data_IF_080985668961
#
_entry.id   IF_080985668961
#
_cell.length_a   1.000
_cell.length_b   1.000
_cell.length_c   1.000
_cell.angle_alpha   90.00
_cell.angle_beta   90.00
_cell.angle_gamma   90.00
#
_symmetry.space_group_name_H-M   'P 1'
#
loop_
_entity.id
_entity.type
_entity.pdbx_description
1 polymer ?
#
# COMPACT_ATOMS: atom_id res chain seq x y z
N UNK A 1 -17.46 -2.79 22.35
CA UNK A 1 -16.04 -2.42 21.57
C UNK A 1 -15.13 -3.37 21.14
N UNK A 2 -14.30 -4.13 22.30
CA UNK A 2 -13.09 -5.18 22.00
C UNK A 2 -13.86 -5.63 21.33
N UNK A 3 -14.59 -6.50 21.02
CA UNK A 3 -14.76 -7.46 20.37
C UNK A 3 -15.34 -6.93 18.62
N UNK A 4 -15.63 -5.93 18.45
CA UNK A 4 -15.66 -5.30 16.98
C UNK A 4 -14.22 -4.63 16.57
N UNK A 5 -13.47 -4.06 17.50
CA UNK A 5 -11.71 -4.15 17.07
C UNK A 5 -10.80 -5.26 17.17
N UNK A 6 -11.38 -6.61 17.51
CA UNK A 6 -10.77 -7.76 16.91
C UNK A 6 -11.43 -8.34 15.63
N UNK A 7 -12.81 -7.90 15.35
CA UNK A 7 -13.63 -8.33 14.34
C UNK A 7 -12.87 -7.47 13.04
N UNK A 8 -12.33 -6.74 13.21
CA UNK A 8 -11.96 -5.81 12.06
C UNK A 8 -10.18 -6.25 11.64
N UNK A 9 -9.86 -6.29 12.45
CA UNK A 9 -8.32 -7.19 12.47
C UNK A 9 -7.35 -7.83 13.14
N UNK A 10 -7.03 -8.98 13.43
CA UNK A 10 -6.85 -9.98 14.70
C UNK A 10 -5.46 -9.24 14.37
N UNK A 11 -4.73 -8.81 13.70
CA UNK A 11 -2.86 -8.50 13.95
C UNK A 11 -3.11 -7.25 14.89
N UNK A 12 -4.07 -6.70 15.65
CA UNK A 12 -4.38 -5.64 16.70
C UNK A 12 -3.94 -6.43 17.96
N UNK A 13 -4.42 -7.78 17.95
CA UNK A 13 -4.07 -8.11 19.44
C UNK A 13 -2.90 -8.52 19.72
N UNK A 14 -2.09 -9.28 18.15
CA UNK A 14 -0.79 -10.05 18.51
C UNK A 14 -0.01 -8.58 18.64
N UNK A 15 -0.05 -7.92 18.24
CA UNK A 15 0.58 -6.20 18.41
C UNK A 15 0.59 -5.53 19.80
N UNK A 16 -0.49 -5.87 20.72
CA UNK A 16 -0.81 -5.70 21.85
C UNK A 16 0.39 -6.37 23.16
N UNK A 17 -0.15 -7.98 22.37
CA UNK A 17 0.66 -8.76 22.98
C UNK A 17 2.34 -8.05 22.87
N UNK A 18 2.81 -7.84 21.39
CA UNK A 18 4.24 -7.85 21.28
C UNK A 18 4.58 -6.06 22.39
N UNK A 19 3.79 -5.51 22.19
CA UNK A 19 3.96 -4.53 23.34
C UNK A 19 4.46 -4.65 24.68
N UNK A 20 3.50 -6.01 25.23
CA UNK A 20 3.72 -6.24 26.47
C UNK A 20 4.68 -7.29 26.65
N UNK A 21 5.23 -8.42 25.93
CA UNK A 21 6.40 -8.88 26.08
C UNK A 21 7.54 -7.66 25.75
N UNK A 22 8.05 -7.11 25.11
CA UNK A 22 8.86 -6.29 24.85
C UNK A 22 9.21 -5.44 25.97
N UNK A 23 8.29 -5.03 26.49
CA UNK A 23 8.59 -4.53 28.17
C UNK A 23 8.39 -5.74 29.38
N UNK A 24 8.40 -6.67 29.21
CA UNK A 24 8.83 -8.22 30.27
C UNK A 24 10.34 -8.08 29.54
N UNK A 25 10.30 -8.24 28.57
CA UNK A 25 12.07 -8.48 28.55
C UNK A 25 13.04 -7.40 28.53
N UNK A 26 12.38 -6.39 28.48
CA UNK A 26 13.48 -4.91 28.78
C UNK A 26 13.33 -5.27 30.83
N UNK A 27 12.56 -5.66 31.34
CA UNK A 27 12.75 -5.88 33.19
C UNK A 27 13.17 -7.22 33.24
N UNK A 28 13.10 -8.39 31.97
CA UNK A 28 13.75 -9.50 32.40
C UNK A 28 15.57 -9.00 32.10
N UNK A 29 15.98 -8.44 31.54
CA UNK A 29 16.97 -7.58 30.96
C UNK A 29 17.87 -7.00 32.31
N UNK A 30 17.44 -6.29 32.57
CA UNK A 30 17.54 -5.76 34.25
C UNK A 30 17.91 -6.61 34.99
N UNK A 31 17.44 -7.60 35.49
CA UNK A 31 17.30 -8.75 36.57
C UNK A 31 19.03 -9.64 36.12
N UNK A 32 19.18 -10.01 34.45
CA UNK A 32 20.39 -10.81 34.35
C UNK A 32 21.41 -10.13 34.21
N UNK A 33 21.41 -9.14 33.92
CA UNK A 33 22.97 -8.31 33.79
C UNK A 33 23.38 -7.40 34.94
N UNK A 34 24.30 -7.53 35.40
CA UNK A 34 25.54 -6.85 36.04
C UNK A 34 25.30 -5.60 35.63
N UNK A 35 25.72 -5.36 34.59
CA UNK A 35 26.09 -3.84 33.56
C UNK A 35 24.80 -2.98 34.05
N UNK A 36 23.78 -3.48 34.04
CA UNK A 36 22.10 -2.66 33.81
C UNK A 36 21.66 -2.37 35.23
N UNK A 37 22.25 -3.16 36.17
CA UNK A 37 22.39 -2.71 37.64
C UNK A 37 22.93 -1.14 37.71
N UNK A 38 24.28 -0.95 36.98
CA UNK A 38 24.59 0.10 36.96
C UNK A 38 23.90 1.16 36.16
N UNK A 39 22.82 1.12 35.54
CA UNK A 39 22.29 2.39 34.50
C UNK A 39 21.07 2.29 35.49
N UNK A 40 20.31 2.20 36.47
CA UNK A 40 19.44 2.87 37.99
C UNK A 40 18.57 3.35 37.22
N UNK A 41 18.37 4.56 37.44
CA UNK A 41 17.38 5.28 37.14
C UNK A 41 17.12 5.61 35.87
N UNK A 42 18.04 5.08 34.40
CA UNK A 42 18.28 5.39 33.46
C UNK A 42 17.52 4.06 32.48
N UNK A 43 16.84 3.06 33.07
CA UNK A 43 15.93 2.10 32.35
C UNK A 43 14.56 2.58 32.46
N UNK A 44 13.69 3.91 32.61
CA UNK A 44 13.30 4.30 32.39
C UNK A 44 12.92 4.66 30.85
N UNK A 45 14.38 5.29 30.51
CA UNK A 45 14.58 5.43 29.00
C UNK A 45 14.23 4.44 28.04
N UNK A 46 14.43 3.01 28.49
CA UNK A 46 14.46 1.51 27.80
C UNK A 46 12.69 1.41 27.46
N UNK A 47 12.29 1.41 28.62
CA UNK A 47 10.76 1.55 29.15
C UNK A 47 9.82 2.46 27.74
N UNK A 48 10.50 3.61 28.25
CA UNK A 48 9.49 4.79 27.59
C UNK A 48 9.92 4.82 25.65
N UNK A 49 11.27 3.94 25.47
CA UNK A 49 11.53 4.14 24.03
C UNK A 49 10.59 3.15 23.52
N UNK A 50 10.71 1.25 24.34
CA UNK A 50 9.73 0.51 23.65
C UNK A 50 8.57 1.35 23.44
N UNK A 51 7.80 1.63 24.57
CA UNK A 51 6.47 2.24 24.33
C UNK A 51 6.31 3.37 23.17
N UNK A 52 7.04 4.62 23.18
CA UNK A 52 6.80 4.98 21.53
C UNK A 52 7.46 4.63 20.56
N UNK A 53 8.43 3.92 20.33
CA UNK A 53 9.01 3.26 19.08
C UNK A 53 8.08 1.73 18.78
N UNK A 54 7.56 1.38 19.53
CA UNK A 54 7.39 -0.19 18.69
C UNK A 54 5.89 0.16 18.41
N UNK A 55 5.33 -0.28 16.89
CA UNK A 55 4.69 0.55 16.22
C UNK A 55 3.93 -0.65 15.83
N UNK A 56 2.22 -0.78 15.17
CA UNK A 56 1.75 -1.67 14.53
C UNK A 56 2.71 -2.55 13.58
N UNK A 57 3.59 -2.07 12.90
CA UNK A 57 4.22 -2.51 11.28
C UNK A 57 5.60 -2.81 12.05
N UNK A 58 6.42 -3.69 11.14
CA UNK A 58 8.05 -3.71 11.41
C UNK A 58 8.54 -2.04 10.96
N UNK A 59 8.01 -1.80 9.83
CA UNK A 59 8.67 -0.58 8.74
C UNK A 59 8.58 0.79 10.14
N UNK A 60 7.20 0.87 10.72
CA UNK A 60 7.23 1.99 11.57
C UNK A 60 7.88 1.42 12.71
N UNK A 61 8.04 0.30 13.25
CA UNK A 61 8.85 0.66 14.75
C UNK A 61 10.10 0.66 14.26
N UNK A 62 10.81 -0.15 13.00
CA UNK A 62 12.38 0.27 12.70
C UNK A 62 12.62 2.10 12.31
N UNK A 63 11.41 2.50 11.63
CA UNK A 63 11.80 4.09 11.68
C UNK A 63 12.02 4.71 12.71
N UNK A 64 10.64 4.42 13.39
CA UNK A 64 11.22 5.11 14.66
C UNK A 64 11.71 4.64 15.31
N UNK A 65 12.64 3.83 15.85
CA UNK A 65 13.54 3.28 16.26
C UNK A 65 15.00 4.00 15.88
N UNK A 66 15.49 3.71 14.59
CA UNK A 66 16.14 4.55 14.27
C UNK A 66 16.65 6.06 14.42
N UNK A 67 15.36 6.64 13.81
CA UNK A 67 14.86 8.34 14.29
C UNK A 67 15.18 8.35 15.53
N UNK A 68 14.51 7.91 16.65
CA UNK A 68 14.79 8.13 18.04
C UNK A 68 16.49 7.95 18.34
N UNK A 69 17.15 6.94 18.05
CA UNK A 69 18.51 7.19 18.17
C UNK A 69 19.57 7.99 17.45
N UNK A 70 18.77 8.07 16.53
CA UNK A 70 19.48 9.62 15.48
C UNK A 70 19.71 10.42 16.15
N UNK A 71 18.14 10.94 16.31
CA UNK A 71 17.64 12.10 16.95
C UNK A 71 18.63 12.70 18.34
N UNK A 72 18.49 11.55 19.49
CA UNK A 72 19.11 11.39 20.46
C UNK A 72 20.90 11.88 20.39
N UNK A 73 21.28 11.17 19.47
CA UNK A 73 22.76 11.47 19.74
C UNK A 73 22.94 12.72 18.71
N UNK A 74 22.34 13.02 18.08
CA UNK A 74 22.61 14.51 17.08
C UNK A 74 22.58 15.23 18.28
N UNK A 75 21.29 15.66 18.87
CA UNK A 75 20.90 16.16 20.04
C UNK A 75 21.52 16.51 21.26
N UNK A 76 22.06 15.13 21.61
CA UNK A 76 22.98 15.01 22.89
C UNK A 76 24.40 15.90 22.43
N UNK A 77 24.96 15.71 20.93
CA UNK A 77 26.65 16.09 20.92
C UNK A 77 25.91 17.44 20.57
N UNK A 78 24.81 18.08 20.09
CA UNK A 78 25.27 19.47 19.56
C UNK A 78 24.77 20.16 21.69
N UNK A 79 24.36 19.45 21.84
CA UNK A 79 23.56 19.96 23.34
C UNK A 79 25.35 20.30 24.28
N UNK A 80 26.13 19.66 24.03
CA UNK A 80 27.14 19.27 24.68
C UNK A 80 28.12 19.98 24.31
N UNK A 81 28.21 20.70 22.75
CA UNK A 81 28.84 21.56 21.84
C UNK A 81 28.20 22.90 22.08
N UNK A 82 26.89 22.79 22.23
CA UNK A 82 26.75 24.51 22.54
C UNK A 82 26.99 24.76 23.73
N UNK A 83 27.19 24.03 24.78
CA UNK A 83 27.05 24.91 26.12
C UNK A 83 28.80 24.15 26.03
N UNK A 84 29.71 23.68 25.90
CA UNK A 84 31.05 24.06 25.56
C UNK A 84 31.35 25.52 25.13
N UNK A 85 30.88 25.43 23.87
CA UNK A 85 31.14 27.05 23.55
C UNK A 85 30.62 28.15 24.85
N UNK A 86 29.15 28.03 25.41
CA UNK A 86 28.66 28.99 26.40
C UNK A 86 29.83 29.57 27.25
N UNK A 87 30.41 27.88 27.99
CA UNK A 87 31.44 28.16 29.27
C UNK A 87 32.49 29.02 28.80
N UNK A 88 32.66 28.81 27.58
CA UNK A 88 34.07 30.11 26.95
C UNK A 88 34.01 31.82 27.23
N UNK A 89 32.50 31.70 27.61
CA UNK A 89 32.29 33.61 27.84
C UNK A 89 31.92 33.61 28.98
N UNK A 90 32.38 32.54 30.28
CA UNK A 90 32.31 33.11 31.28
C UNK A 90 30.80 32.85 31.99
N UNK A 91 30.33 33.08 33.79
CA UNK A 91 29.13 32.42 33.89
C UNK A 91 28.04 33.14 33.83
N UNK A 92 28.07 34.67 33.26
CA UNK A 92 27.25 35.13 32.86
C UNK A 92 26.88 35.51 31.44
N UNK A 93 27.84 35.12 30.62
CA UNK A 93 27.53 34.89 29.10
C UNK A 93 27.33 33.55 28.80
N UNK A 94 27.80 31.87 29.44
CA UNK A 94 26.63 31.09 29.37
C UNK A 94 25.28 30.98 29.86
N UNK A 95 24.76 31.48 30.70
CA UNK A 95 23.23 31.21 30.78
C UNK A 95 22.66 32.07 29.31
N UNK A 96 23.47 33.45 28.72
CA UNK A 96 22.49 33.90 28.04
C UNK A 96 22.65 33.63 26.32
N UNK A 97 24.23 32.85 26.66
CA UNK A 97 24.41 32.15 25.22
C UNK A 97 23.58 30.74 24.57
N UNK A 98 23.40 29.98 25.69
CA UNK A 98 22.78 28.63 26.27
C UNK A 98 21.32 29.19 25.73
N UNK A 99 20.79 30.00 26.51
CA UNK A 99 19.44 30.41 26.02
C UNK A 99 19.06 31.02 24.21
N UNK A 100 20.26 31.56 23.78
CA UNK A 100 20.05 31.85 22.13
C UNK A 100 19.80 30.90 21.61
N UNK A 101 21.22 29.66 21.98
CA UNK A 101 21.33 29.03 21.36
C UNK A 101 19.89 28.03 21.50
N UNK A 102 19.43 27.61 22.50
CA UNK A 102 18.23 27.22 22.36
C UNK A 102 17.10 27.45 21.73
N UNK A 103 16.96 28.80 21.69
CA UNK A 103 15.40 29.86 20.71
C UNK A 103 15.75 29.38 19.43
N UNK A 104 17.25 29.40 18.54
CA UNK A 104 18.07 29.44 17.53
C UNK A 104 17.55 28.22 16.93
N UNK A 105 18.20 27.30 17.77
CA UNK A 105 18.05 25.66 17.13
C UNK A 105 16.64 24.92 17.39
N UNK A 106 16.36 25.66 18.66
CA UNK A 106 14.77 24.59 18.52
C UNK A 106 13.70 25.79 17.66
N UNK A 107 13.86 26.86 17.58
CA UNK A 107 13.05 27.23 16.66
C UNK A 107 13.29 27.31 15.34
N UNK A 108 14.43 27.04 14.93
CA UNK A 108 14.83 26.35 13.07
C UNK A 108 13.89 24.79 13.23
N UNK A 109 14.55 23.89 14.40
CA UNK A 109 13.61 22.08 13.89
C UNK A 109 12.61 22.29 13.95
N UNK A 110 12.01 23.38 14.86
CA UNK A 110 10.11 23.71 15.03
C UNK A 110 9.88 24.10 13.66
N UNK A 111 10.39 24.84 12.88
CA UNK A 111 10.04 25.62 11.44
C UNK A 111 10.21 24.35 10.42
N UNK A 112 11.15 23.25 10.65
CA UNK A 112 11.26 22.74 9.80
C UNK A 112 10.11 21.21 9.31
N UNK A 113 9.54 21.09 10.77
CA UNK A 113 8.46 20.23 11.02
C UNK A 113 7.43 20.66 10.10
N UNK A 114 7.15 22.23 9.81
CA UNK A 114 5.88 22.76 9.01
C UNK A 114 6.53 22.21 7.76
N UNK A 115 7.43 21.89 6.82
CA UNK A 115 7.51 21.18 5.81
C UNK A 115 7.32 19.88 5.93
N UNK A 116 6.03 19.97 4.89
CA UNK A 116 5.39 18.42 4.79
C UNK A 116 6.31 17.50 3.69
N UNK A 117 7.59 17.79 3.31
CA UNK A 117 8.17 16.21 2.96
C UNK A 117 8.66 16.04 4.10
N UNK A 118 9.56 16.70 5.14
CA UNK A 118 10.36 16.26 6.28
C UNK A 118 9.45 16.26 7.58
N UNK A 119 8.26 16.58 7.53
CA UNK A 119 7.16 16.01 8.72
C UNK A 119 6.78 14.76 8.09
N UNK A 120 6.38 14.28 7.03
CA UNK A 120 5.98 12.90 6.50
C UNK A 120 7.43 11.66 7.15
N UNK A 121 8.02 12.03 7.31
CA UNK A 121 10.07 11.09 7.67
C UNK A 121 10.06 11.28 8.58
N UNK A 122 10.29 12.54 9.42
CA UNK A 122 11.46 13.22 10.65
C UNK A 122 10.37 13.52 11.63
N UNK A 123 9.18 13.63 11.44
CA UNK A 123 8.71 14.56 12.61
C UNK A 123 8.86 13.96 14.13
N UNK A 124 8.53 12.59 14.40
CA UNK A 124 8.78 11.93 15.32
C UNK A 124 10.42 12.57 16.05
N UNK A 125 11.23 12.09 14.68
CA UNK A 125 12.81 12.56 15.21
C UNK A 125 13.14 13.93 15.27
N UNK A 126 12.76 14.75 15.01
CA UNK A 126 12.31 16.18 15.23
C UNK A 126 11.52 16.65 16.75
N UNK A 127 10.90 15.91 17.22
CA UNK A 127 10.29 16.05 18.61
C UNK A 127 11.58 15.30 19.43
N UNK A 128 12.07 14.32 19.29
CA UNK A 128 13.00 13.98 20.19
C UNK A 128 14.19 14.16 20.32
N UNK A 129 14.38 14.81 19.21
CA UNK A 129 15.67 15.82 18.84
C UNK A 129 15.43 17.10 19.83
N UNK A 130 14.35 17.85 19.22
CA UNK A 130 14.15 19.29 20.24
C UNK A 130 14.21 19.12 22.05
N UNK A 131 13.60 17.73 22.09
CA UNK A 131 13.43 17.54 23.76
C UNK A 131 14.92 17.15 24.62
N UNK A 132 15.41 16.67 23.51
CA UNK A 132 16.30 15.97 23.99
C UNK A 132 17.87 16.89 24.23
N UNK A 133 17.75 18.00 22.87
CA UNK A 133 18.48 19.10 23.15
C UNK A 133 18.23 20.27 24.30
N UNK A 134 17.10 20.42 24.62
CA UNK A 134 16.89 21.28 25.28
C UNK A 134 16.99 20.27 26.66
N UNK A 135 16.70 19.49 27.01
CA UNK A 135 17.31 18.74 28.24
C UNK A 135 18.48 18.41 28.63
N UNK A 136 19.28 18.39 27.37
CA UNK A 136 20.98 18.16 27.72
C UNK A 136 21.49 20.10 27.61
N UNK A 137 21.27 20.50 26.90
CA UNK A 137 21.55 22.66 26.91
C UNK A 137 20.80 23.11 28.60
N UNK A 138 19.96 22.92 28.85
CA UNK A 138 19.23 23.26 30.20
C UNK A 138 19.61 22.61 31.58
N UNK A 139 20.43 20.86 31.51
CA UNK A 139 20.97 20.78 32.41
C UNK A 139 21.26 21.42 33.70
N UNK A 140 21.78 21.57 35.06
CA UNK A 140 22.17 21.71 35.51
C UNK A 140 23.80 21.12 36.02
N UNK A 141 24.05 20.17 35.41
CA UNK A 141 24.76 19.22 36.12
C UNK A 141 26.08 19.35 35.19
N UNK A 142 27.40 19.66 36.12
CA UNK A 142 28.79 19.47 35.12
C UNK A 142 28.73 18.77 34.22
N UNK A 143 29.81 19.12 33.10
CA UNK A 143 29.92 19.07 31.70
C UNK A 143 30.28 17.67 31.54
N UNK A 144 31.17 16.63 32.82
CA UNK A 144 31.73 15.55 33.15
C UNK A 144 30.79 14.49 33.65
N UNK A 145 29.99 14.82 34.41
CA UNK A 145 29.01 14.17 34.98
C UNK A 145 27.48 14.27 34.11
N UNK A 146 27.25 14.83 32.74
CA UNK A 146 26.13 14.69 32.22
C UNK A 146 26.46 14.33 31.00
N UNK A 147 28.04 14.28 30.52
CA UNK A 147 28.36 12.87 29.55
C UNK A 147 27.99 11.48 29.79
N UNK A 148 28.91 11.21 30.94
CA UNK A 148 28.49 9.59 31.13
C UNK A 148 26.82 9.57 31.52
N UNK A 149 26.02 10.37 31.64
CA UNK A 149 24.36 10.31 32.04
C UNK A 149 24.07 10.48 30.58
N UNK A 150 24.22 11.08 29.89
CA UNK A 150 24.19 11.04 28.33
C UNK A 150 24.71 9.42 27.38
N UNK A 151 25.66 9.35 27.79
CA UNK A 151 26.12 7.81 27.11
C UNK A 151 24.97 6.41 27.78
N UNK A 152 24.75 7.07 29.19
CA UNK A 152 24.15 5.57 29.77
C UNK A 152 22.50 6.13 29.07
N UNK A 153 21.93 7.61 29.22
CA UNK A 153 20.85 7.27 28.33
C UNK A 153 20.84 6.99 26.99
N UNK A 154 21.71 7.06 26.15
CA UNK A 154 22.26 6.52 24.76
C UNK A 154 21.90 5.10 24.64
N UNK A 155 22.65 4.53 25.58
CA UNK A 155 23.26 3.08 25.44
C UNK A 155 21.28 2.60 25.84
N UNK A 156 20.97 2.95 26.94
CA UNK A 156 19.30 1.99 27.31
C UNK A 156 18.20 2.93 26.38
N UNK A 157 18.44 3.66 25.39
CA UNK A 157 17.65 4.19 24.27
C UNK A 157 18.00 2.70 22.69
N UNK A 158 18.91 2.38 22.49
CA UNK A 158 19.44 1.64 21.58
C UNK A 158 19.05 0.43 22.01
N UNK A 159 19.45 -0.06 23.50
CA UNK A 159 18.72 -1.21 24.08
C UNK A 159 16.91 -1.12 23.70
N UNK A 160 16.48 -0.62 24.03
CA UNK A 160 14.94 -0.74 24.17
C UNK A 160 14.71 -0.32 22.83
N UNK A 161 14.98 0.10 21.37
CA UNK A 161 14.63 0.20 20.31
C UNK A 161 14.92 -1.39 19.46
N UNK A 162 16.48 -1.80 20.07
CA UNK A 162 16.53 -3.05 19.49
C UNK A 162 15.37 -4.64 19.94
N UNK A 163 15.17 -4.16 21.22
CA UNK A 163 14.40 -5.40 21.51
C UNK A 163 12.71 -5.17 21.26
N UNK A 164 12.54 -3.62 21.02
CA UNK A 164 10.90 -3.33 19.90
C UNK A 164 11.23 -3.66 18.40
N UNK A 165 12.40 -3.65 18.19
CA UNK A 165 12.52 -4.29 16.70
C UNK A 165 12.57 -5.85 16.44
N UNK A 166 13.45 -6.57 17.48
CA UNK A 166 13.77 -7.91 17.70
C UNK A 166 11.84 -8.64 17.82
N UNK A 167 11.12 -7.88 18.61
CA UNK A 167 10.01 -8.49 18.95
C UNK A 167 9.04 -7.98 18.20
N UNK A 168 8.91 -6.67 17.07
CA UNK A 168 8.50 -6.75 15.90
C UNK A 168 8.76 -8.08 14.85
N UNK A 169 9.81 -8.05 14.73
CA UNK A 169 10.39 -9.29 13.60
C UNK A 169 10.47 -10.23 13.71
N UNK A 170 10.72 -10.72 15.65
CA UNK A 170 9.97 -12.59 15.80
C UNK A 170 8.53 -12.87 15.45
N UNK A 171 7.75 -12.10 16.45
CA UNK A 171 7.06 -12.04 16.46
C UNK A 171 5.84 -12.14 15.59
N UNK A 172 4.85 -12.93 15.05
CA UNK A 172 4.39 -12.83 13.68
C UNK A 172 4.13 -11.36 12.93
N UNK A 173 5.28 -10.84 12.07
CA UNK A 173 5.76 -9.79 11.72
C UNK A 173 4.58 -9.10 10.67
N UNK A 174 4.21 -8.01 10.97
CA UNK A 174 3.31 -7.00 10.09
C UNK A 174 4.33 -6.71 9.09
N UNK A 175 3.68 -6.74 7.46
CA UNK A 175 4.58 -5.87 6.49
C UNK A 175 3.52 -4.72 6.18
N UNK A 176 3.87 -4.09 6.25
CA UNK A 176 2.93 -2.56 5.57
C UNK A 176 2.95 -2.53 4.21
N UNK A 177 4.33 -2.88 3.93
CA UNK A 177 4.72 -2.73 2.48
C UNK A 177 4.03 -4.19 1.51
N UNK A 178 3.15 -5.15 2.58
CA UNK A 178 2.46 -6.35 1.49
C UNK A 178 0.85 -5.72 1.54
N UNK A 179 0.58 -5.04 2.09
CA UNK A 179 -0.74 -4.26 2.58
C UNK A 179 -1.15 -3.17 1.49
N UNK A 180 0.44 -2.41 1.62
CA UNK A 180 0.14 -1.50 0.22
C UNK A 180 0.09 -2.28 -1.16
N UNK A 181 0.99 -3.04 -1.11
CA UNK A 181 1.03 -4.33 -2.63
C UNK A 181 -0.74 -4.93 -2.55
N UNK A 182 -1.10 -4.99 -1.36
CA UNK A 182 -2.56 -5.52 -1.67
C UNK A 182 -3.31 -4.69 -1.99
N UNK A 183 -3.30 -3.44 -1.18
CA UNK A 183 -4.48 -2.06 -1.56
C UNK A 183 -4.43 -2.21 -3.09
N UNK A 184 -2.94 -1.58 -3.29
CA UNK A 184 -2.93 -1.21 -5.14
C UNK A 184 -3.50 -2.31 -5.98
N UNK A 185 -3.74 -3.37 -5.57
CA UNK A 185 -4.05 -4.55 -6.59
C UNK A 185 -5.66 -4.52 -6.37
N UNK A 186 -5.99 -4.30 -5.23
CA UNK A 186 -7.28 -4.68 -5.07
C UNK A 186 -8.49 -3.10 -5.34
N UNK A 187 -7.43 -2.05 -5.35
CA UNK A 187 -7.97 -0.76 -5.98
C UNK A 187 -8.26 -0.81 -7.69
N UNK A 188 -7.20 -1.40 -8.39
CA UNK A 188 -7.33 -1.97 -9.85
C UNK A 188 -8.60 -2.65 -9.82
N UNK A 189 -8.43 -3.94 -8.84
CA UNK A 189 -10.02 -4.53 -8.87
C UNK A 189 -11.37 -3.92 -9.40
N UNK A 190 -11.45 -3.13 -8.02
CA UNK A 190 -12.52 -2.08 -8.11
C UNK A 190 -12.68 -1.38 -8.72
N UNK A 191 -12.26 -0.58 -9.80
CA UNK A 191 -12.19 0.10 -11.35
C UNK A 191 -12.70 -1.09 -12.06
N UNK A 192 -11.90 -2.66 -12.14
CA UNK A 192 -12.22 -3.68 -13.27
C UNK A 192 -13.85 -3.34 -12.77
N UNK A 193 -14.36 -4.16 -11.55
CA UNK A 193 -15.98 -4.46 -11.21
C UNK A 193 -16.84 -2.90 -11.46
N UNK A 194 -16.01 -2.13 -11.54
CA UNK A 194 -16.95 -0.83 -12.11
C UNK A 194 -17.37 -1.08 -13.45
N UNK A 195 -16.28 -1.30 -14.58
CA UNK A 195 -16.12 -1.44 -16.17
C UNK A 195 -17.07 -3.21 -16.17
N UNK A 196 -16.87 -3.96 -16.00
CA UNK A 196 -18.07 -5.64 -15.61
C UNK A 196 -19.27 -4.88 -15.40
N UNK A 197 -20.03 -4.41 -14.38
CA UNK A 197 -21.27 -3.62 -13.54
C UNK A 197 -22.03 -2.85 -14.92
N UNK A 198 -20.96 -1.85 -15.50
CA UNK A 198 -21.24 -0.80 -16.50
C UNK A 198 -21.26 -1.25 -17.88
N UNK A 199 -20.73 -2.59 -18.27
CA UNK A 199 -21.05 -3.04 -19.34
C UNK A 199 -22.60 -3.99 -19.36
N UNK A 200 -23.15 -4.63 -18.33
CA UNK A 200 -23.75 -5.71 -18.28
C UNK A 200 -25.41 -4.95 -17.90
N UNK A 201 -24.91 -3.71 -17.09
CA UNK A 201 -26.82 -2.83 -16.76
C UNK A 201 -26.86 -2.12 -17.98
N UNK A 202 -26.05 -1.65 -18.45
CA UNK A 202 -26.34 -0.24 -18.85
C UNK A 202 -26.38 -0.29 -20.47
N UNK A 203 -25.48 -1.43 -21.04
CA UNK A 203 -24.95 -1.39 -22.28
C UNK A 203 -26.26 -2.74 -23.10
N UNK A 204 -25.87 -4.05 -22.24
CA UNK A 204 -26.55 -5.63 -22.44
C UNK A 204 -27.89 -5.22 -22.49
N UNK A 205 -28.95 -4.52 -21.65
CA UNK A 205 -30.41 -4.00 -21.71
C UNK A 205 -31.12 -3.90 -22.75
N UNK A 206 -31.69 -4.82 -24.00
CA UNK A 206 -32.00 -4.34 -24.83
C UNK A 206 -33.11 -5.60 -24.83
N UNK A 207 -32.60 -6.73 -24.07
CA UNK A 207 -33.37 -8.07 -24.73
C UNK A 207 -34.10 -9.02 -23.31
N UNK A 208 -35.05 -8.70 -22.53
CA UNK A 208 -35.59 -9.68 -21.95
C UNK A 208 -34.80 -9.64 -20.36
N UNK A 209 -36.01 -9.63 -19.26
CA UNK A 209 -35.69 -9.85 -17.50
C UNK A 209 -34.76 -8.82 -16.45
N UNK A 210 -36.10 -8.25 -16.16
CA UNK A 210 -35.61 -7.14 -14.44
C UNK A 210 -34.97 -8.32 -13.60
N UNK A 211 -33.90 -8.47 -14.10
CA UNK A 211 -32.78 -8.88 -13.17
C UNK A 211 -32.27 -7.77 -12.09
N UNK A 212 -32.49 -7.85 -11.11
CA UNK A 212 -32.55 -6.56 -10.07
C UNK A 212 -30.57 -6.80 -9.55
N UNK A 213 -29.56 -6.54 -10.71
CA UNK A 213 -28.49 -6.34 -10.16
C UNK A 213 -27.93 -5.61 -9.31
N UNK A 214 -27.03 -6.24 -8.20
CA UNK A 214 -26.75 -5.44 -7.43
C UNK A 214 -25.74 -3.69 -7.60
N UNK A 215 -26.55 -2.88 -7.72
CA UNK A 215 -26.23 -1.25 -7.87
C UNK A 215 -24.63 -1.52 -7.21
N UNK A 216 -24.52 -1.88 -6.47
CA UNK A 216 -22.98 -1.51 -5.26
C UNK A 216 -22.22 -1.18 -6.55
N UNK A 217 -21.75 -1.71 -8.03
CA UNK A 217 -20.51 -1.34 -8.20
C UNK A 217 -20.38 0.47 -8.59
N UNK A 218 -21.34 1.11 -8.86
CA UNK A 218 -21.70 2.11 -8.96
C UNK A 218 -20.88 3.15 -7.41
N UNK A 219 -20.60 2.33 -6.40
CA UNK A 219 -20.09 3.05 -5.34
C UNK A 219 -18.64 1.80 -4.72
N UNK A 220 -18.38 1.32 -5.75
CA UNK A 220 -17.12 0.33 -5.13
C UNK A 220 -15.57 0.98 -5.31
N UNK A 221 -15.74 1.98 -6.34
CA UNK A 221 -15.12 2.47 -6.86
C UNK A 221 -14.70 3.82 -5.56
N UNK A 222 -15.90 4.35 -5.41
CA UNK A 222 -15.27 5.51 -4.23
C UNK A 222 -14.11 5.59 -3.29
N UNK A 223 -14.34 4.36 -2.54
CA UNK A 223 -13.39 3.64 -1.82
C UNK A 223 -11.91 4.28 -2.58
N UNK A 224 -11.74 4.29 -3.48
CA UNK A 224 -10.58 4.24 -4.08
C UNK A 224 -9.82 6.06 -3.87
N UNK A 225 -11.22 6.87 -4.03
CA UNK A 225 -10.68 8.74 -4.46
C UNK A 225 -10.10 8.86 -2.80
N UNK A 226 -10.34 8.29 -1.72
CA UNK A 226 -9.67 8.71 -0.19
C UNK A 226 -8.44 8.16 -0.01
N UNK A 227 -8.01 6.86 -0.78
CA UNK A 227 -7.01 6.20 -0.77
C UNK A 227 -5.83 6.48 -0.56
N UNK A 228 -5.34 7.42 -1.03
CA UNK A 228 -3.94 9.09 -1.51
C UNK A 228 -3.42 8.97 -0.15
N UNK A 229 -3.90 9.40 1.34
CA UNK A 229 -3.09 9.67 2.37
C UNK A 229 -2.51 8.21 2.69
N UNK A 230 -3.75 7.30 2.96
CA UNK A 230 -3.37 5.68 3.45
C UNK A 230 -2.39 5.63 2.43
N UNK A 231 -2.13 5.31 1.32
CA UNK A 231 -0.55 4.51 0.41
C UNK A 231 0.21 5.41 0.56
N UNK A 232 0.96 6.74 0.34
CA UNK A 232 1.29 7.43 1.29
C UNK A 232 1.93 7.37 2.72
N UNK A 233 1.13 7.36 3.57
CA UNK A 233 1.94 6.87 3.95
C UNK A 233 2.63 5.37 4.29
N UNK A 234 1.63 4.42 3.80
CA UNK A 234 2.40 3.00 3.42
C UNK A 234 4.02 3.07 3.21
N UNK A 235 3.87 4.10 1.66
CA UNK A 235 5.11 3.48 1.00
C UNK A 235 5.95 4.09 1.82
N UNK A 236 5.58 5.28 2.54
CA UNK A 236 7.00 5.95 3.61
C UNK A 236 7.22 4.57 4.18
N UNK A 237 6.10 4.24 5.65
CA UNK A 237 6.91 3.11 6.37
C UNK A 237 7.10 1.74 5.89
N UNK A 238 7.53 1.47 4.88
CA UNK A 238 7.59 0.45 3.93
C UNK A 238 9.29 0.25 3.20
N UNK A 239 9.80 1.70 3.14
CA UNK A 239 11.07 1.71 2.82
C UNK A 239 12.10 1.59 4.43
N UNK A 240 11.56 1.54 5.16
CA UNK A 240 12.00 0.80 6.34
C UNK A 240 12.27 -0.80 6.68
N UNK A 241 11.54 -1.41 5.95
CA UNK A 241 11.39 -2.88 5.81
C UNK A 241 12.72 -3.55 5.33
N UNK A 242 12.83 -4.65 5.95
CA UNK A 242 13.94 -5.07 5.83
C UNK A 242 13.20 -6.21 4.18
N UNK A 243 14.27 -7.09 3.92
CA UNK A 243 13.72 -7.90 2.61
C UNK A 243 12.65 -8.80 3.55
N UNK A 244 11.84 -9.25 2.55
CA UNK A 244 11.29 -10.17 3.10
C UNK A 244 9.89 -10.44 1.93
N UNK A 245 9.47 -11.66 2.07
CA UNK A 245 8.62 -12.15 1.03
C UNK A 245 8.94 -11.87 -0.24
N UNK A 246 8.63 -11.65 -1.52
CA UNK A 246 8.77 -11.93 -2.62
C UNK A 246 9.51 -9.60 -2.85
N UNK A 247 9.49 -9.07 -1.32
CA UNK A 247 9.96 -7.71 -1.43
C UNK A 247 11.57 -7.88 -1.06
N UNK A 248 12.27 -6.90 -2.37
CA UNK A 248 13.57 -6.49 -2.15
C UNK A 248 14.19 -5.67 -1.43
N UNK A 249 15.16 -5.45 -0.76
CA UNK A 249 15.24 -4.36 -0.20
C UNK A 249 15.77 -3.09 -1.44
N UNK A 250 15.20 -1.77 -0.91
CA UNK A 250 15.28 -1.00 -1.61
C UNK A 250 13.92 -1.26 -2.80
N UNK A 251 12.98 -1.52 -2.97
CA UNK A 251 12.02 -2.49 -3.66
C UNK A 251 11.15 -0.58 -4.36
N UNK A 252 11.34 -0.69 -5.28
CA UNK A 252 10.24 0.26 -5.86
C UNK A 252 9.39 1.11 -5.51
N UNK A 253 8.93 1.12 -4.09
CA UNK A 253 7.91 1.76 -3.47
C UNK A 253 7.31 2.99 -4.00
N UNK A 254 8.00 3.75 -4.96
CA UNK A 254 7.53 5.14 -5.43
C UNK A 254 6.30 4.76 -6.62
N UNK A 255 6.59 3.42 -7.40
CA UNK A 255 6.35 3.39 -8.32
C UNK A 255 4.77 2.75 -8.08
N UNK A 256 4.22 1.99 -6.99
CA UNK A 256 3.18 2.33 -6.20
C UNK A 256 2.25 3.11 -6.01
N UNK A 257 3.32 4.25 -5.64
CA UNK A 257 2.34 5.72 -5.76
C UNK A 257 2.07 6.16 -7.02
N UNK A 258 2.65 5.97 -8.03
CA UNK A 258 2.43 6.42 -9.41
C UNK A 258 1.69 5.60 -10.02
N UNK A 259 1.24 4.18 -9.91
CA UNK A 259 0.06 3.61 -10.29
C UNK A 259 -0.63 4.19 -9.79
N UNK A 260 -0.86 4.22 -8.11
CA UNK A 260 -1.92 4.76 -7.22
C UNK A 260 -2.76 6.26 -7.80
N UNK A 261 -1.87 7.03 -7.97
CA UNK A 261 -2.25 8.32 -8.45
C UNK A 261 -3.22 7.95 -10.10
N UNK A 262 -2.87 7.13 -10.63
CA UNK A 262 -3.45 6.96 -12.22
C UNK A 262 -4.82 6.03 -12.05
N UNK A 263 -4.54 5.12 -10.94
CA UNK A 263 -5.72 4.20 -10.49
C UNK A 263 -6.63 5.27 -9.91
N UNK A 264 -6.25 6.71 -9.37
CA UNK A 264 -7.53 7.61 -8.79
C UNK A 264 -7.92 8.60 -10.05
N UNK A 265 -6.96 8.66 -10.53
CA UNK A 265 -7.74 9.60 -12.15
C UNK A 265 -8.98 8.98 -12.70
N UNK A 266 -8.29 7.44 -12.99
CA UNK A 266 -9.38 6.89 -13.47
C UNK A 266 -11.01 6.33 -12.49
N UNK A 267 -10.56 6.77 -11.33
CA UNK A 267 -11.42 6.79 -10.33
C UNK A 267 -12.47 8.09 -10.91
N UNK A 268 -11.47 9.40 -11.17
CA UNK A 268 -12.63 10.45 -11.36
C UNK A 268 -13.01 10.28 -12.81
N UNK A 269 -12.48 9.75 -13.56
CA UNK A 269 -12.92 9.71 -14.70
C UNK A 269 -14.35 8.70 -14.66
N UNK A 270 -14.56 7.90 -14.00
CA UNK A 270 -15.27 6.84 -13.48
C UNK A 270 -16.52 7.90 -13.02
N UNK A 271 -16.37 8.53 -11.90
CA UNK A 271 -17.45 9.82 -11.08
C UNK A 271 -17.73 10.56 -12.33
N UNK A 272 -17.01 11.10 -13.68
CA UNK A 272 -17.80 11.96 -14.62
C UNK A 272 -18.69 11.46 -15.23
N UNK A 273 -17.93 10.24 -15.84
CA UNK A 273 -18.81 9.01 -16.58
C UNK A 273 -20.26 8.67 -16.19
N UNK A 274 -20.17 8.57 -14.87
CA UNK A 274 -21.42 8.07 -14.08
C UNK A 274 -22.72 9.38 -13.66
N UNK A 275 -21.98 10.67 -13.85
CA UNK A 275 -22.90 12.15 -14.14
C UNK A 275 -23.25 12.30 -15.49
N UNK A 276 -22.81 11.75 -16.41
CA UNK A 276 -22.72 12.29 -17.55
C UNK A 276 -24.00 10.88 -18.57
N UNK A 277 -24.45 10.39 -17.43
CA UNK A 277 -25.26 9.12 -18.28
C UNK A 277 -26.57 9.84 -18.52
N UNK A 278 -27.02 9.25 -19.54
CA UNK A 278 -28.48 9.76 -19.88
C UNK A 278 -28.94 9.10 -18.83
N UNK A 279 -30.34 9.26 -18.20
CA UNK A 279 -31.51 8.71 -18.01
C UNK A 279 -32.28 8.11 -19.51
N UNK A 280 -32.84 6.86 -18.96
CA UNK A 280 -32.92 5.63 -19.98
C UNK A 280 -34.02 6.40 -21.00
N UNK A 281 -34.55 7.09 -21.08
CA UNK A 281 -35.93 7.55 -21.55
C UNK A 281 -35.89 8.33 -22.92
N UNK A 282 -34.29 9.26 -22.96
CA UNK A 282 -33.93 10.89 -24.19
C UNK A 282 -32.81 10.29 -24.76
N UNK A 283 -33.08 9.42 -25.90
CA UNK A 283 -32.68 9.26 -27.01
C UNK A 283 -32.82 9.16 -28.26
N UNK A 284 -32.59 10.18 -29.02
CA UNK A 284 -33.40 10.13 -30.53
C UNK A 284 -32.30 9.92 -31.53
N UNK A 285 -31.60 9.42 -31.13
CA UNK A 285 -30.42 8.91 -32.19
C UNK A 285 -31.19 8.16 -33.21
N UNK A 286 -30.80 8.16 -34.30
CA UNK A 286 -30.86 6.96 -35.06
C UNK A 286 -30.98 5.78 -35.05
N UNK A 287 -31.51 4.68 -34.62
CA UNK A 287 -31.52 3.87 -34.06
C UNK A 287 -30.50 2.24 -34.41
N UNK A 288 -29.84 2.74 -35.77
CA UNK A 288 -28.79 1.88 -36.25
C UNK A 288 -27.17 2.83 -35.48
N UNK A 289 -27.07 4.03 -35.76
CA UNK A 289 -26.28 4.68 -35.27
C UNK A 289 -26.00 4.49 -33.41
N UNK A 290 -27.42 4.48 -33.16
CA UNK A 290 -27.22 4.56 -31.55
C UNK A 290 -26.84 3.39 -30.66
N UNK A 291 -27.60 1.65 -32.03
CA UNK A 291 -27.05 1.26 -31.32
C UNK A 291 -25.46 0.21 -31.94
N UNK A 292 -24.65 0.83 -32.79
CA UNK A 292 -22.88 1.21 -32.64
C UNK A 292 -22.37 1.67 -31.75
N UNK A 293 -22.68 2.43 -31.37
CA UNK A 293 -22.24 3.19 -30.47
C UNK A 293 -22.53 2.85 -28.89
N UNK A 294 -23.43 2.09 -28.72
CA UNK A 294 -23.81 1.29 -27.40
C UNK A 294 -22.53 0.13 -27.61
N UNK A 295 -22.69 -0.68 -28.78
CA UNK A 295 -22.25 -1.75 -28.70
C UNK A 295 -20.28 -1.45 -28.65
N UNK A 296 -19.78 -0.43 -29.23
CA UNK A 296 -18.67 -0.10 -29.62
C UNK A 296 -18.44 0.11 -27.67
N UNK A 297 -19.00 0.81 -26.61
CA UNK A 297 -19.08 0.91 -25.50
C UNK A 297 -19.04 -0.04 -24.66
N UNK A 298 -19.83 -0.98 -25.35
CA UNK A 298 -20.03 -2.26 -24.63
C UNK A 298 -18.38 -3.15 -24.71
N UNK A 299 -17.62 -2.88 -25.58
CA UNK A 299 -16.66 -3.56 -25.98
C UNK A 299 -15.80 -3.07 -25.40
N UNK A 300 -15.56 -1.31 -25.10
CA UNK A 300 -14.38 -0.55 -24.21
C UNK A 300 -14.37 -1.29 -22.95
N UNK A 301 -15.76 -1.30 -22.75
CA UNK A 301 -15.85 -0.93 -20.55
C UNK A 301 -15.56 -3.02 -20.71
N UNK A 302 -15.97 -3.39 -21.89
CA UNK A 302 -15.33 -5.30 -21.01
C UNK A 302 -14.10 -5.58 -21.41
N UNK A 303 -13.43 -4.63 -22.18
CA UNK A 303 -12.24 -4.75 -22.56
C UNK A 303 -10.88 -4.17 -21.48
N UNK A 304 -11.68 -2.89 -20.81
CA UNK A 304 -11.20 -2.14 -19.79
C UNK A 304 -10.94 -3.16 -18.46
N UNK A 305 -12.49 -3.52 -18.51
CA UNK A 305 -12.45 -4.50 -17.18
C UNK A 305 -11.74 -5.58 -17.05
N UNK A 306 -10.90 -6.28 -17.96
CA UNK A 306 -10.07 -7.47 -18.31
C UNK A 306 -8.69 -6.89 -17.97
N UNK A 307 -8.41 -5.90 -18.91
CA UNK A 307 -6.88 -5.09 -18.37
C UNK A 307 -6.63 -4.81 -17.33
N UNK A 308 -7.57 -4.48 -16.55
CA UNK A 308 -7.71 -3.77 -14.79
C UNK A 308 -6.94 -5.16 -14.45
N UNK A 309 -8.23 -5.81 -14.80
CA UNK A 309 -8.07 -7.43 -12.96
C UNK A 309 -6.74 -8.23 -14.15
N UNK A 310 -6.61 -8.21 -14.86
CA UNK A 310 -5.03 -8.79 -15.79
C UNK A 310 -4.11 -7.68 -15.29
N UNK A 311 -3.68 -6.69 -14.84
CA UNK A 311 -2.52 -5.77 -14.29
C UNK A 311 -3.02 -6.21 -12.63
N UNK A 312 -3.92 -6.07 -12.02
CA UNK A 312 -4.35 -6.76 -10.75
C UNK A 312 -3.36 -7.69 -10.47
N UNK A 313 -3.96 -8.42 -11.27
CA UNK A 313 -3.02 -10.05 -11.12
C UNK A 313 -2.04 -10.31 -11.76
N UNK A 314 -0.87 -9.79 -12.11
CA UNK A 314 0.25 -9.18 -12.47
C UNK A 314 0.71 -8.86 -10.91
N UNK A 315 0.28 -7.48 -10.31
CA UNK A 315 0.71 -7.12 -9.40
C UNK A 315 0.31 -8.24 -8.16
N UNK A 316 -0.90 -8.72 -7.79
CA UNK A 316 -1.22 -9.62 -6.99
C UNK A 316 -0.15 -10.82 -6.46
N UNK A 317 0.35 -11.39 -7.78
CA UNK A 317 1.28 -12.38 -7.59
C UNK A 317 2.87 -12.22 -8.23
N UNK A 318 3.04 -11.12 -8.30
CA UNK A 318 4.50 -10.35 -9.00
C UNK A 318 5.03 -11.27 -10.15
N UNK A 319 3.70 -11.32 -11.51
CA UNK A 319 3.75 -12.36 -12.26
C UNK A 319 3.92 -11.34 -13.71
N UNK A 320 4.65 -11.79 -14.39
CA UNK A 320 4.42 -10.84 -15.78
C UNK A 320 3.18 -11.78 -17.25
N UNK A 321 2.59 -10.95 -17.62
CA UNK A 321 1.74 -11.58 -18.15
C UNK A 321 1.62 -9.86 -19.79
N UNK A 322 1.22 -10.95 -20.54
CA UNK A 322 1.53 -9.68 -21.84
C UNK A 322 -0.40 -9.86 -22.43
N UNK A 323 -0.91 -10.36 -21.64
CA UNK A 323 -2.44 -10.34 -21.89
C UNK A 323 -2.87 -9.47 -21.95
N UNK A 324 -2.83 -8.19 -20.82
CA UNK A 324 -3.15 -6.88 -21.12
C UNK A 324 -3.24 -5.72 -22.14
N UNK A 325 -2.06 -6.03 -23.11
CA UNK A 325 -1.98 -5.80 -24.57
C UNK A 325 -3.19 -6.00 -25.27
N UNK A 326 -3.11 -6.76 -25.66
CA UNK A 326 -4.61 -7.59 -26.14
C UNK A 326 -6.16 -6.38 -25.64
N UNK A 327 -6.13 -6.59 -24.53
CA UNK A 327 -7.17 -6.25 -24.51
C UNK A 327 -7.20 -4.50 -24.10
N UNK A 328 -6.28 -3.86 -24.11
CA UNK A 328 -5.94 -2.30 -24.66
C UNK A 328 -6.23 -2.15 -25.79
N UNK A 329 -5.38 -2.93 -27.18
CA UNK A 329 -5.40 -2.59 -28.13
C UNK A 329 -6.77 -3.09 -28.65
N UNK A 330 -7.54 -3.89 -28.24
CA UNK A 330 -9.02 -3.89 -28.75
C UNK A 330 -10.24 -2.45 -28.50
N UNK A 331 -9.80 -2.40 -27.22
CA UNK A 331 -10.47 -0.85 -26.75
C UNK A 331 -10.11 -0.12 -27.41
N UNK A 332 -8.58 0.24 -27.67
CA UNK A 332 -8.38 1.58 -28.71
C UNK A 332 -8.87 1.26 -30.18
N UNK A 333 -9.19 -0.12 -30.87
CA UNK A 333 -10.04 -0.36 -32.00
C UNK A 333 -11.45 0.18 -31.82
N UNK A 334 -11.81 -0.07 -30.51
CA UNK A 334 -13.47 0.20 -30.29
C UNK A 334 -13.34 1.75 -30.43
N UNK A 335 -12.67 2.41 -29.49
CA UNK A 335 -12.44 4.00 -29.89
C UNK A 335 -13.01 4.26 -31.54
N UNK A 336 -11.46 3.56 -32.12
CA UNK A 336 -11.52 4.10 -33.75
C UNK A 336 -13.13 3.97 -34.30
N UNK A 337 -13.65 3.12 -34.50
CA UNK A 337 -14.73 2.62 -34.52
C UNK A 337 -15.57 3.80 -33.93
N UNK A 338 -15.82 4.36 -33.00
CA UNK A 338 -16.85 5.46 -32.32
C UNK A 338 -16.15 6.87 -32.80
N UNK A 339 -15.08 7.10 -33.27
CA UNK A 339 -14.76 8.43 -34.00
C UNK A 339 -14.58 8.09 -35.42
N UNK A 340 -14.88 7.42 -35.96
CA UNK A 340 -15.28 7.05 -37.06
C UNK A 340 -16.79 7.35 -37.78
N UNK A 341 -17.62 6.68 -36.65
CA UNK A 341 -18.73 7.35 -36.22
C UNK A 341 -19.36 9.07 -36.30
N UNK A 342 -18.52 9.03 -35.43
CA UNK A 342 -18.80 10.88 -34.96
C UNK A 342 -18.40 11.66 -36.43
N UNK A 343 -17.52 11.18 -37.21
CA UNK A 343 -16.60 12.12 -38.08
C UNK A 343 -17.73 11.51 -39.49
N UNK A 344 -18.56 10.54 -39.29
CA UNK A 344 -19.24 10.58 -40.74
C UNK A 344 -20.69 11.30 -40.69
N UNK A 345 -20.65 12.49 -39.85
CA UNK A 345 -21.94 13.30 -39.11
C UNK A 345 -23.33 12.81 -39.52
N UNK A 346 -23.62 11.78 -38.20
CA UNK A 346 -25.17 10.79 -38.31
C UNK A 346 -26.22 11.50 -37.73
N UNK A 347 -25.83 13.11 -37.57
CA UNK A 347 -26.55 13.98 -36.77
C UNK A 347 -27.71 15.06 -37.09
N UNK A 348 -28.15 13.98 -38.20
CA UNK A 348 -29.12 14.36 -39.32
C UNK A 348 -30.46 14.76 -38.72
N UNK A 349 -31.21 15.98 -38.00
CA UNK A 349 -32.23 15.40 -37.17
C UNK A 349 -32.10 15.21 -35.47
N UNK A 350 -30.85 15.36 -35.40
CA UNK A 350 -30.61 14.72 -33.31
C UNK A 350 -30.96 16.40 -33.00
N UNK A 351 -31.28 16.46 -31.21
CA UNK A 351 -30.81 17.45 -30.69
C UNK A 351 -29.48 17.63 -29.97
N UNK A 352 -29.45 18.94 -30.41
CA UNK A 352 -27.85 19.34 -29.82
C UNK A 352 -27.46 19.14 -28.77
N UNK A 353 -28.04 19.02 -27.62
CA UNK A 353 -28.17 18.32 -26.51
C UNK A 353 -27.97 17.18 -26.95
N UNK A 354 -28.33 16.10 -27.05
CA UNK A 354 -27.93 14.60 -27.19
C UNK A 354 -26.39 14.38 -28.08
N UNK A 355 -26.14 15.25 -29.09
CA UNK A 355 -24.83 15.50 -29.76
C UNK A 355 -23.72 15.74 -28.39
N UNK A 356 -23.78 16.49 -27.67
CA UNK A 356 -22.85 17.21 -26.69
C UNK A 356 -22.97 16.07 -25.80
N UNK A 357 -24.24 15.34 -25.20
CA UNK A 357 -24.25 14.09 -24.62
C UNK A 357 -23.18 13.14 -24.91
N UNK A 358 -23.66 12.58 -26.23
CA UNK A 358 -23.14 11.51 -26.62
C UNK A 358 -21.35 11.65 -26.99
N UNK A 359 -20.92 12.93 -27.53
CA UNK A 359 -20.12 13.52 -27.82
C UNK A 359 -18.65 13.37 -26.11
N UNK A 360 -19.42 13.98 -25.18
CA UNK A 360 -18.63 13.97 -23.69
C UNK A 360 -18.56 12.21 -23.53
N UNK A 361 -19.55 11.50 -23.71
CA UNK A 361 -19.73 10.39 -23.41
C UNK A 361 -18.10 9.43 -23.87
N UNK A 362 -18.09 9.89 -25.47
CA UNK A 362 -16.93 9.12 -26.40
C UNK A 362 -15.85 10.10 -25.86
N UNK A 363 -15.77 10.87 -25.45
CA UNK A 363 -14.30 11.95 -24.81
C UNK A 363 -13.98 10.95 -23.54
N UNK A 364 -14.77 10.87 -22.42
CA UNK A 364 -14.60 10.72 -21.39
C UNK A 364 -14.29 9.23 -21.13
N UNK A 365 -14.41 8.18 -21.87
CA UNK A 365 -14.57 6.74 -22.21
C UNK A 365 -13.04 6.86 -23.46
N UNK A 366 -12.57 8.03 -23.80
CA UNK A 366 -11.30 8.03 -24.36
C UNK A 366 -10.46 7.89 -23.11
N UNK A 367 -10.78 8.76 -22.31
CA UNK A 367 -9.41 9.31 -21.57
C UNK A 367 -9.63 8.29 -20.74
N UNK A 368 -10.42 7.64 -20.19
CA UNK A 368 -10.36 6.05 -19.89
C UNK A 368 -9.65 5.13 -20.04
N UNK A 369 -9.60 5.05 -20.97
CA UNK A 369 -8.66 4.00 -21.88
C UNK A 369 -7.26 4.35 -22.11
N UNK A 370 -7.19 5.74 -21.89
CA UNK A 370 -5.93 6.38 -21.95
C UNK A 370 -5.24 5.83 -21.12
N UNK A 371 -6.30 6.52 -19.96
CA UNK A 371 -5.91 6.54 -18.24
C UNK A 371 -5.44 4.66 -17.96
N UNK A 372 -6.19 3.53 -18.37
CA UNK A 372 -6.01 2.57 -17.92
C UNK A 372 -4.56 2.05 -19.13
N UNK A 373 -4.26 2.63 -19.90
CA UNK A 373 -3.07 2.02 -20.62
C UNK A 373 -2.14 2.85 -19.52
N UNK A 374 -1.90 3.90 -18.99
CA UNK A 374 -1.23 4.70 -18.68
C UNK A 374 -0.53 3.77 -17.34
N UNK A 375 -1.72 3.16 -16.43
CA UNK A 375 -1.44 2.16 -15.12
C UNK A 375 -0.96 0.94 -15.58
N UNK A 376 -1.43 0.29 -16.71
CA UNK A 376 -0.96 -0.83 -17.81
C UNK A 376 1.02 -0.47 -17.52
N UNK A 377 1.29 0.71 -18.05
CA UNK A 377 2.35 1.35 -18.57
C UNK A 377 3.68 1.11 -17.31
N UNK A 378 2.96 1.59 -16.32
CA UNK A 378 3.02 1.93 -14.86
C UNK A 378 3.30 0.25 -14.49
N UNK A 379 2.53 -0.62 -14.47
CA UNK A 379 2.65 -1.81 -13.56
C UNK A 379 3.91 -2.72 -14.49
N UNK A 380 3.68 -2.72 -15.90
CA UNK A 380 4.92 -2.95 -16.50
C UNK A 380 6.59 -2.33 -15.60
N UNK A 381 6.45 -0.99 -16.02
CA UNK A 381 8.04 -0.22 -15.47
C UNK A 381 7.92 -0.76 -13.86
N UNK A 382 7.04 -0.90 -12.86
CA UNK A 382 6.69 -1.82 -11.54
C UNK A 382 7.75 -3.49 -11.71
N UNK A 383 7.31 -4.18 -12.58
CA UNK A 383 7.25 -5.44 -13.03
C UNK A 383 8.79 -5.66 -13.40
N UNK A 384 9.38 -4.88 -14.17
CA UNK A 384 10.64 -4.68 -14.61
C UNK A 384 11.33 -3.89 -13.24
N UNK A 385 11.38 -2.95 -12.25
CA UNK A 385 11.94 -2.94 -11.60
C UNK A 385 12.30 -3.72 -10.09
N UNK A 386 11.03 -4.40 -9.90
CA UNK A 386 11.09 -5.63 -9.11
C UNK A 386 11.48 -6.71 -8.83
N UNK A 387 11.38 -7.17 -10.75
CA UNK A 387 12.08 -8.08 -11.09
C UNK A 387 11.12 -9.17 -11.02
N UNK A 388 9.56 -9.13 -11.37
CA UNK A 388 8.62 -10.10 -11.54
C UNK A 388 9.16 -11.00 -12.25
N UNK A 389 8.14 -12.38 -11.49
CA UNK A 389 8.48 -13.58 -12.54
C UNK A 389 7.36 -14.12 -13.80
N UNK A 390 8.44 -14.74 -14.69
CA UNK A 390 7.25 -14.95 -15.87
C UNK A 390 6.20 -16.25 -15.42
N UNK A 391 4.70 -15.75 -16.17
CA UNK A 391 3.68 -16.67 -15.89
C UNK A 391 3.78 -18.26 -15.42
N UNK A 392 4.78 -18.33 -16.65
CA UNK A 392 4.78 -19.87 -17.07
C UNK A 392 6.18 -20.56 -15.88
N UNK A 393 6.70 -20.19 -14.92
CA UNK A 393 7.63 -20.74 -14.39
C UNK A 393 6.87 -21.27 -12.81
N UNK A 394 5.65 -20.86 -12.77
CA UNK A 394 4.64 -20.99 -11.76
C UNK A 394 4.39 -22.45 -11.94
N UNK A 395 3.63 -23.00 -13.57
CA UNK A 395 3.45 -24.25 -13.80
C UNK A 395 4.42 -25.46 -13.29
N UNK A 396 5.68 -24.72 -13.07
CA UNK A 396 7.30 -26.33 -13.03
C UNK A 396 6.93 -26.05 -11.19
N UNK A 397 6.57 -25.39 -10.96
CA UNK A 397 6.54 -25.56 -8.95
C UNK A 397 5.41 -25.74 -8.02
N UNK A 398 3.94 -25.69 -8.70
CA UNK A 398 3.62 -26.73 -8.33
C UNK A 398 2.79 -27.96 -8.64
N UNK A 399 2.18 -28.54 -8.11
CA UNK A 399 2.35 -30.45 -8.56
C UNK A 399 1.24 -30.69 -9.37
N UNK A 400 1.42 -31.57 -10.68
CA UNK A 400 0.40 -31.74 -11.77
C UNK A 400 -0.63 -32.41 -10.75
N UNK A 401 -1.39 -31.52 -11.24
CA UNK A 401 -3.09 -32.12 -11.23
C UNK A 401 -3.22 -32.32 -12.73
N UNK A 402 -3.26 -33.55 -13.10
CA UNK A 402 -3.99 -33.98 -14.49
C UNK A 402 -5.44 -33.49 -14.67
N UNK A 403 -5.99 -33.17 -15.02
CA UNK A 403 -7.12 -33.24 -15.78
C UNK A 403 -8.01 -34.77 -15.70
N UNK A 404 -8.47 -35.10 -14.95
CA UNK A 404 -9.37 -36.02 -15.21
C UNK A 404 -10.26 -36.10 -16.53
N UNK A 405 -10.27 -36.59 -17.48
CA UNK A 405 -11.04 -36.82 -18.56
C UNK A 405 -12.47 -37.54 -18.05
N UNK A 406 -13.84 -37.10 -17.82
CA UNK A 406 -14.75 -37.61 -17.49
C UNK A 406 -15.28 -37.79 -18.85
N UNK A 407 -15.11 -38.74 -19.14
CA UNK A 407 -15.39 -39.42 -20.45
C UNK A 407 -15.97 -41.06 -19.78
N UNK A 408 -16.97 -41.29 -19.10
CA UNK A 408 -17.25 -43.02 -18.54
C UNK A 408 -17.68 -43.94 -19.62
N UNK A 409 -17.18 -44.54 -20.48
CA UNK A 409 -17.48 -45.19 -21.10
C UNK A 409 -17.84 -46.80 -20.20
N UNK A 410 -18.78 -47.06 -20.51
CA UNK A 410 -19.54 -48.38 -19.67
C UNK A 410 -18.42 -49.99 -20.04
N UNK A 411 -17.95 -50.53 -19.29
CA UNK A 411 -17.24 -51.41 -19.66
C UNK A 411 -18.14 -52.93 -18.84
N UNK A 412 -18.52 -53.92 -19.52
CA UNK A 412 -19.66 -54.77 -18.84
C UNK A 412 -18.16 -55.57 -18.36
N UNK A 413 -18.90 -56.58 -16.86
CA UNK A 413 -17.54 -57.60 -16.51
C UNK A 413 -18.25 -58.71 -17.04
N UNK A 414 -18.13 -59.75 -17.42
CA UNK A 414 -18.38 -61.30 -17.36
C UNK A 414 -17.74 -62.09 -16.52
N UNK A 415 -18.11 -62.33 -15.34
CA UNK A 415 -18.00 -63.29 -14.84
C UNK A 415 -17.60 -65.20 -15.14
N UNK A 416 -16.31 -65.44 -14.95
CA UNK A 416 -16.24 -66.74 -14.83
C UNK A 416 -15.10 -67.06 -13.93
N UNK A 417 -15.24 -68.12 -13.35
CA UNK A 417 -15.01 -69.02 -12.09
C UNK A 417 -13.70 -69.88 -11.90
N UNK A 418 -12.73 -69.97 -11.12
CA UNK A 418 -11.82 -70.96 -10.90
C UNK A 418 -11.35 -72.16 -11.05
N UNK A 419 -10.72 -72.69 -11.73
CA UNK A 419 -9.95 -74.17 -11.65
C UNK A 419 -9.34 -74.38 -10.78
N UNK A 420 -9.97 -75.45 -9.57
CA UNK A 420 -8.76 -75.78 -8.66
C UNK A 420 -7.83 -77.40 -9.42
N UNK A 421 -6.74 -77.08 -9.21
CA UNK A 421 -6.20 -78.22 -8.85
C UNK A 421 -4.51 -77.73 -8.61
N UNK A 422 -3.81 -78.08 -7.61
CA UNK A 422 -3.47 -79.40 -6.87
C UNK A 422 -1.85 -79.53 -6.74
N UNK A 423 -1.28 -79.85 -6.02
CA UNK A 423 0.36 -80.74 -5.61
C UNK A 423 1.20 -80.28 -5.77
N UNK A 424 2.26 -80.44 -4.79
CA UNK A 424 3.66 -80.95 -4.39
C UNK A 424 4.54 -80.42 -5.24
N UNK A 425 5.50 -80.86 -4.86
CA UNK A 425 6.71 -81.07 -3.70
C UNK A 425 7.79 -80.68 -3.94
N UNK A 426 8.95 -79.59 -2.91
CA UNK A 426 9.37 -80.24 -1.68
C UNK A 426 9.97 -79.03 -0.87
#
# INVERSE_FOLDING_TARGET
MVIKLEQDDPRRVIHSFKVGLALVLISILQHIRPTFYAFGDNILWAVLTVALVLEFSVGATLGKGLNRILATWLAGALGVGTRSIANLCGQKGEAVLTTIFVFVIAGSVTFMRFSPRLKARYDYGFIIFILTFCMVSLSDDKERAMLKLAQERLLTIIIGSFVAVIVCICICPVWIGQDLHNQIAANMEKIAHFFEGFSDEYLKKSENTEVVHDRSFLHRYKSVLSSKSSEETMAVLARWEPRHGGFRFRHPWKQYLKIGNLIRLCAYNIEVLIACLPHSDQVSLNYEVGNKIKESCTIISSECGKTLKEASLMVKHMTMSSMHNSHVANAKNAIQTIKSILRTNPWEGVDYDEIIQVSTLASLLIDVVNCIQNICEAVDELASLAKFQPSQLLHHRGTVVQPVDDSVHVIAIIETPPILELRNEN
#
